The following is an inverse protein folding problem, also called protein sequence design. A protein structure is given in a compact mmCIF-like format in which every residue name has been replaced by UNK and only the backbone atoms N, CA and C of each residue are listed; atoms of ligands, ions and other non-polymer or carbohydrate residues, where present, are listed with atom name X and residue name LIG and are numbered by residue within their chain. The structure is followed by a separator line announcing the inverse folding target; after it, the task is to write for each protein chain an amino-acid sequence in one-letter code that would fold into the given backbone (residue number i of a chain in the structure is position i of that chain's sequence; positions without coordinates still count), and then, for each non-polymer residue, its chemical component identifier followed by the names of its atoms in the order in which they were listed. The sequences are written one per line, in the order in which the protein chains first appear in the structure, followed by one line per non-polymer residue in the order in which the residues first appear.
data_IF_784698468817
#
_entry.id   IF_784698468817
#
_cell.length_a   1.000
_cell.length_b   1.000
_cell.length_c   1.000
_cell.angle_alpha   90.00
_cell.angle_beta   90.00
_cell.angle_gamma   90.00
#
_symmetry.space_group_name_H-M   'P 1'
#
loop_
_entity.id
_entity.type
_entity.pdbx_description
1 polymer ?
#
# COMPACT_ATOMS: atom_id res chain seq x y z
N UNK A 1 -11.66 11.18 -7.26
CA UNK A 1 -11.93 9.76 -8.01
C UNK A 1 -13.19 8.94 -8.03
N UNK A 2 -13.66 8.33 -8.26
CA UNK A 2 -15.12 7.47 -8.08
C UNK A 2 -14.52 5.93 -7.52
N UNK A 3 -13.44 5.50 -8.27
CA UNK A 3 -13.24 3.81 -7.92
C UNK A 3 -12.19 4.14 -6.09
N UNK A 4 -13.08 3.34 -5.39
CA UNK A 4 -12.38 2.85 -4.37
C UNK A 4 -11.60 2.26 -4.29
N UNK A 5 -10.77 1.00 -5.58
CA UNK A 5 -9.61 0.29 -5.43
C UNK A 5 -9.41 0.57 -7.16
N UNK A 6 -7.89 0.31 -7.17
CA UNK A 6 -7.10 0.18 -8.44
C UNK A 6 -6.56 -0.96 -8.53
N UNK A 7 -7.51 -2.16 -9.17
CA UNK A 7 -7.16 -3.32 -9.40
C UNK A 7 -6.98 -3.06 -10.87
N UNK A 8 -6.65 -2.39 -11.33
CA UNK A 8 -5.90 -2.43 -12.98
C UNK A 8 -6.35 -1.20 -13.54
N UNK A 9 -5.85 -1.19 -14.65
CA UNK A 9 -5.87 0.46 -15.58
C UNK A 9 -7.28 -0.05 -16.56
N UNK A 10 -7.63 -0.73 -17.42
CA UNK A 10 -8.40 -1.34 -18.22
C UNK A 10 -9.72 -0.34 -18.47
N UNK A 11 -10.64 -0.56 -17.36
CA UNK A 11 -11.72 0.27 -16.95
C UNK A 11 -11.41 1.75 -16.26
N UNK A 12 -10.40 2.24 -15.75
CA UNK A 12 -9.59 3.07 -15.36
C UNK A 12 -10.28 4.59 -16.27
N UNK A 13 -10.93 5.36 -16.17
CA UNK A 13 -11.43 6.99 -17.05
C UNK A 13 -9.43 7.55 -16.81
N UNK A 14 -9.19 8.04 -17.92
CA UNK A 14 -7.96 8.54 -18.29
C UNK A 14 -7.57 9.85 -17.43
N UNK A 15 -8.62 10.68 -16.57
CA UNK A 15 -8.45 11.56 -15.99
C UNK A 15 -8.11 10.91 -14.36
N UNK A 16 -9.16 9.96 -14.44
CA UNK A 16 -7.95 9.64 -12.80
C UNK A 16 -7.13 9.21 -12.84
N UNK A 17 -6.23 8.40 -14.24
CA UNK A 17 -4.98 8.16 -13.97
C UNK A 17 -4.20 9.19 -14.33
N UNK A 18 -4.43 10.51 -14.67
CA UNK A 18 -3.94 11.58 -14.98
C UNK A 18 -3.57 12.11 -13.48
N UNK A 19 -4.82 11.88 -12.38
CA UNK A 19 -4.67 12.84 -11.69
C UNK A 19 -3.88 11.77 -10.24
N UNK A 20 -3.81 10.22 -10.80
CA UNK A 20 -2.86 9.91 -10.11
C UNK A 20 -1.55 10.01 -10.20
N UNK A 21 -1.23 10.58 -11.64
CA UNK A 21 0.25 10.96 -12.12
C UNK A 21 0.42 11.97 -11.36
N UNK A 22 -0.66 13.28 -11.62
CA UNK A 22 0.06 14.80 -11.49
C UNK A 22 0.35 14.46 -9.66
N UNK A 23 -0.49 13.85 -9.12
CA UNK A 23 -0.48 13.66 -7.36
C UNK A 23 0.60 12.86 -6.94
N UNK A 24 1.26 11.79 -7.89
CA UNK A 24 2.60 11.54 -7.55
C UNK A 24 3.95 12.31 -7.95
N UNK A 25 3.88 13.18 -8.80
CA UNK A 25 5.02 14.61 -8.92
C UNK A 25 4.40 15.43 -7.72
N UNK A 26 3.59 15.49 -7.23
CA UNK A 26 3.49 16.77 -6.21
C UNK A 26 4.09 16.24 -4.61
N UNK A 27 3.98 14.59 -4.68
CA UNK A 27 4.38 13.72 -3.31
C UNK A 27 6.33 13.48 -3.80
N UNK A 28 6.73 13.81 -5.27
CA UNK A 28 8.30 13.65 -5.30
C UNK A 28 8.78 14.71 -5.09
N UNK A 29 8.91 16.04 -4.86
CA UNK A 29 8.89 16.98 -4.02
C UNK A 29 9.40 16.70 -2.55
N UNK A 30 8.63 15.83 -2.01
CA UNK A 30 8.98 15.55 -0.78
C UNK A 30 10.12 15.06 -0.02
N UNK A 31 10.40 14.55 -1.46
CA UNK A 31 11.69 13.95 -1.34
C UNK A 31 13.19 14.48 -1.13
N UNK A 32 13.25 15.91 -2.01
CA UNK A 32 13.90 17.09 -1.49
C UNK A 32 14.30 17.71 -0.01
N UNK A 33 12.89 17.56 0.83
CA UNK A 33 12.84 18.34 1.98
C UNK A 33 14.05 17.88 2.96
N UNK A 34 14.12 18.35 4.04
CA UNK A 34 14.96 18.24 4.80
C UNK A 34 14.77 16.78 5.68
N UNK A 35 13.56 16.74 5.97
CA UNK A 35 12.17 15.91 6.27
C UNK A 35 11.37 15.41 5.34
N UNK A 36 11.53 13.95 5.14
CA UNK A 36 11.02 13.28 3.52
C UNK A 36 9.74 12.58 4.33
N UNK A 37 8.97 13.10 4.97
CA UNK A 37 7.80 13.14 5.72
C UNK A 37 6.84 14.29 5.44
N UNK A 38 5.41 13.35 5.36
CA UNK A 38 3.96 14.25 5.48
C UNK A 38 3.17 13.55 6.03
N UNK A 39 2.23 14.41 6.42
CA UNK A 39 1.00 13.67 7.58
C UNK A 39 -0.10 12.98 6.88
N UNK A 40 0.07 13.14 5.59
CA UNK A 40 -1.27 12.56 4.15
C UNK A 40 -2.17 11.83 5.00
N UNK A 41 -1.21 10.27 5.66
CA UNK A 41 -1.73 9.31 5.45
C UNK A 41 -1.67 9.16 7.27
N UNK A 42 -1.31 10.34 8.47
CA UNK A 42 -1.60 9.92 9.67
C UNK A 42 -3.02 9.22 10.24
N UNK A 43 -2.89 8.10 11.34
CA UNK A 43 -4.11 7.15 11.56
C UNK A 43 -4.59 6.36 10.95
N UNK A 44 -3.53 6.32 9.43
CA UNK A 44 -4.00 4.81 8.73
C UNK A 44 -3.05 3.91 8.98
N UNK A 45 -3.81 2.97 8.54
CA UNK A 45 -2.70 1.61 8.58
C UNK A 45 -3.23 0.77 7.45
N UNK A 46 -1.84 0.42 7.03
CA UNK A 46 -1.92 -0.21 5.51
C UNK A 46 -1.11 -1.53 5.73
N UNK A 47 -1.80 -2.52 5.11
CA UNK A 47 -0.98 -3.88 5.42
C UNK A 47 -0.95 -4.36 3.68
N UNK A 48 0.78 -4.54 3.68
CA UNK A 48 1.23 -5.31 2.19
C UNK A 48 0.88 -6.22 2.20
N UNK A 49 0.68 -7.15 1.01
CA UNK A 49 0.19 -8.77 1.21
C UNK A 49 1.28 -8.87 -0.38
N UNK A 50 2.51 -9.68 0.06
CA UNK A 50 3.52 -9.71 -0.86
C UNK A 50 3.70 -11.39 -1.48
N UNK A 51 2.99 -11.92 -2.69
CA UNK A 51 3.20 -13.42 -2.68
C UNK A 51 4.65 -13.80 -3.43
N UNK A 52 5.42 -12.63 -3.97
CA UNK A 52 6.53 -12.68 -4.72
C UNK A 52 7.78 -12.18 -3.74
N UNK A 53 9.03 -12.67 -4.34
CA UNK A 53 10.20 -12.05 -3.59
C UNK A 53 10.53 -10.86 -4.38
N UNK A 54 10.24 -9.83 -4.71
CA UNK A 54 10.85 -8.62 -4.95
C UNK A 54 10.83 -7.60 -4.17
N UNK A 55 12.40 -7.69 -3.26
CA UNK A 55 12.34 -6.71 -1.99
C UNK A 55 12.28 -5.48 -2.78
N UNK A 56 12.53 -4.76 -3.76
CA UNK A 56 12.45 -3.37 -4.34
C UNK A 56 11.26 -3.12 -4.17
N UNK A 57 10.18 -3.87 -4.93
CA UNK A 57 8.61 -3.91 -4.68
C UNK A 57 7.98 -3.36 -2.93
N UNK A 58 8.49 -4.47 -2.35
CA UNK A 58 8.85 -3.98 -1.04
C UNK A 58 8.82 -2.54 -0.54
N UNK A 59 10.02 -2.73 -0.43
CA UNK A 59 10.43 -1.06 0.17
C UNK A 59 10.30 -0.19 -0.73
N UNK A 60 10.29 -0.11 -1.54
CA UNK A 60 8.96 1.50 -2.36
C UNK A 60 7.85 1.55 -1.80
N UNK A 61 6.90 0.24 -1.50
CA UNK A 61 5.95 0.63 -0.81
C UNK A 61 5.97 1.41 0.87
N UNK A 62 6.54 0.39 1.12
CA UNK A 62 6.80 0.10 2.87
C UNK A 62 6.89 1.37 3.15
N UNK A 63 8.50 2.04 2.40
CA UNK A 63 9.22 3.65 2.46
C UNK A 63 7.95 4.93 1.94
N UNK A 64 7.09 4.52 0.74
CA UNK A 64 6.36 5.43 0.48
C UNK A 64 5.37 5.66 1.35
N UNK A 65 4.50 4.52 2.05
CA UNK A 65 3.51 4.78 3.23
C UNK A 65 4.32 5.52 4.50
N UNK A 66 5.40 5.05 4.85
CA UNK A 66 5.84 5.81 5.97
C UNK A 66 6.29 7.46 5.85
N UNK A 67 6.55 7.45 4.98
CA UNK A 67 7.30 9.43 4.16
C UNK A 67 5.69 9.72 4.53
N UNK A 68 4.14 8.98 4.24
CA UNK A 68 3.04 9.54 4.22
C UNK A 68 2.34 9.77 5.71
N UNK A 69 2.92 9.20 6.06
CA UNK A 69 3.03 8.85 8.09
C UNK A 69 1.77 7.42 8.35
N UNK A 70 1.76 6.67 7.64
CA UNK A 70 0.90 5.33 7.85
C UNK A 70 1.50 4.69 8.65
N UNK A 71 0.98 4.25 9.31
CA UNK A 71 1.26 2.70 10.08
C UNK A 71 1.75 1.65 8.77
N UNK A 72 2.53 0.99 9.05
CA UNK A 72 2.80 0.05 7.95
C UNK A 72 2.97 -1.50 8.56
N UNK A 73 2.17 -2.74 8.34
CA UNK A 73 2.87 -3.41 8.89
C UNK A 73 2.51 -4.60 7.15
N UNK A 74 3.55 -5.60 7.43
CA UNK A 74 4.21 -6.67 6.34
C UNK A 74 3.71 -7.77 6.06
N UNK A 75 3.26 -8.53 5.24
CA UNK A 75 2.91 -10.14 5.24
C UNK A 75 3.45 -10.67 4.09
N UNK A 76 3.97 -11.53 4.22
CA UNK A 76 4.83 -12.53 3.46
C UNK A 76 4.13 -14.13 3.57
N UNK A 77 3.61 -14.17 2.16
CA UNK A 77 3.10 -16.07 1.98
C UNK A 77 4.00 -17.14 2.61
N UNK A 78 5.65 -16.60 2.09
CA UNK A 78 6.16 -17.62 2.16
C UNK A 78 6.88 -17.88 3.70
N UNK A 79 6.51 -16.75 4.84
CA UNK A 79 6.43 -17.28 6.52
C UNK A 79 4.93 -17.36 6.95
N UNK A 80 4.08 -17.71 6.11
CA UNK A 80 2.57 -16.77 6.77
C UNK A 80 2.10 -18.38 6.77
N UNK A 81 0.58 -18.30 7.77
CA UNK A 81 -0.18 -19.20 8.22
C UNK A 81 -0.92 -20.07 6.94
N UNK A 82 -0.47 -19.45 5.92
CA UNK A 82 -0.89 -20.23 5.18
C UNK A 82 -0.42 -21.65 5.13
N UNK A 83 0.76 -21.92 5.11
CA UNK A 83 1.77 -23.51 5.57
C UNK A 83 0.83 -24.42 6.25
N UNK A 84 0.26 -23.68 7.52
CA UNK A 84 -0.39 -24.05 8.36
C UNK A 84 -1.47 -24.59 7.88
N UNK A 85 -2.11 -24.81 7.15
CA UNK A 85 -3.57 -24.91 5.78
C UNK A 85 -4.56 -24.30 6.63
N UNK A 86 -3.86 -22.42 6.47
CA UNK A 86 -5.06 -21.64 6.86
C UNK A 86 -4.98 -20.92 5.53
N UNK A 87 -6.53 -20.73 4.77
CA UNK A 87 -6.62 -20.30 3.80
C UNK A 87 -6.71 -19.22 3.73
N UNK A 88 -5.93 -18.42 2.19
CA UNK A 88 -6.15 -17.06 1.54
C UNK A 88 -7.40 -16.21 2.17
N UNK A 89 -8.30 -16.69 2.22
CA UNK A 89 -9.88 -15.88 2.58
C UNK A 89 -9.50 -16.08 4.33
N UNK A 90 -9.22 -16.89 4.91
CA UNK A 90 -9.05 -16.69 6.32
C UNK A 90 -8.28 -15.92 6.68
N UNK A 91 -6.85 -15.67 5.93
CA UNK A 91 -5.72 -14.83 6.49
C UNK A 91 -6.24 -13.52 6.30
N UNK A 92 -7.17 -13.25 4.99
CA UNK A 92 -7.46 -11.33 4.80
C UNK A 92 -8.38 -11.28 5.68
N UNK A 93 -9.39 -12.01 6.13
CA UNK A 93 -10.74 -11.94 7.21
C UNK A 93 -9.81 -11.65 8.20
N UNK A 94 -8.81 -12.49 8.48
CA UNK A 94 -8.47 -12.14 10.07
C UNK A 94 -7.51 -10.77 10.14
N UNK A 95 -6.58 -10.06 8.85
CA UNK A 95 -6.29 -8.96 8.87
C UNK A 95 -7.42 -8.18 8.69
N UNK A 96 -8.36 -8.17 8.45
CA UNK A 96 -9.48 -7.07 7.85
C UNK A 96 -9.95 -6.45 9.57
N UNK A 97 -9.94 -8.10 9.99
CA UNK A 97 -10.83 -7.97 11.84
C UNK A 97 -9.71 -6.82 12.44
N UNK A 98 -8.65 -6.75 12.11
CA UNK A 98 -7.49 -5.69 12.50
C UNK A 98 -7.64 -4.16 12.48
N UNK A 99 -8.60 -3.42 12.22
CA UNK A 99 -9.24 -2.60 11.63
C UNK A 99 -8.38 -1.93 10.78
N UNK A 100 -7.88 -2.65 9.49
CA UNK A 100 -6.86 -2.13 9.01
C UNK A 100 -7.54 -1.11 8.10
N UNK A 101 -6.92 -0.12 7.58
CA UNK A 101 -7.68 0.57 6.26
C UNK A 101 -7.56 0.65 5.24
#
# INVERSE_FOLDING_TARGET
MKNKHLLGLKDYPGEDIQLIIDTAYKFKEVLNRPIKKVPSLKGKTIVNLFFENSTRTRISFELAQKRLSADTVNFSASSSSLKKGETFKDTVQNIESMKID
#
